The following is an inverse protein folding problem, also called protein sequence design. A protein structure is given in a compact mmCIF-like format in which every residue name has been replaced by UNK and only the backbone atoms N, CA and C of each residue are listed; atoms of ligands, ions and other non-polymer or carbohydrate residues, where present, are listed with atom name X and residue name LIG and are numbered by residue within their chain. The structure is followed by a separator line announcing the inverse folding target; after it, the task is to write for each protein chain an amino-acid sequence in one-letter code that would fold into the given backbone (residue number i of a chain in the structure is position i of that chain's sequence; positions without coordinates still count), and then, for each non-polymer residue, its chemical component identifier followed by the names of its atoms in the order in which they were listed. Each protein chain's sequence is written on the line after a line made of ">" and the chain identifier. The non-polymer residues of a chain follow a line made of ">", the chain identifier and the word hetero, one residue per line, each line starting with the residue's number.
data_IF_174701090071
#
_entry.id   IF_174701090071
#
_cell.length_a   1.000
_cell.length_b   1.000
_cell.length_c   1.000
_cell.angle_alpha   90.00
_cell.angle_beta   90.00
_cell.angle_gamma   90.00
#
_symmetry.space_group_name_H-M   'P 1'
#
loop_
_entity.id
_entity.type
_entity.pdbx_description
1 polymer ?
#
# COMPACT_ATOMS: atom_id res chain seq x y z
N UNK A 1 11.84 0.22 24.54
CA UNK A 1 11.38 0.10 23.58
C UNK A 1 12.35 0.45 22.49
N UNK A 2 12.82 -0.58 21.82
CA UNK A 2 14.14 -0.22 20.33
C UNK A 2 13.10 0.65 19.54
N UNK A 3 13.89 1.74 18.99
CA UNK A 3 13.52 2.67 17.66
C UNK A 3 13.78 2.33 16.36
N UNK A 4 14.35 1.58 16.41
CA UNK A 4 15.13 1.00 14.92
C UNK A 4 14.01 -0.60 14.91
N UNK A 5 13.05 -0.74 15.38
CA UNK A 5 12.51 -2.16 15.07
C UNK A 5 11.99 -1.79 14.01
N UNK A 6 11.12 -1.19 13.70
CA UNK A 6 10.41 -0.51 13.01
C UNK A 6 11.12 -0.23 11.08
N UNK A 7 11.49 -0.02 11.09
CA UNK A 7 13.19 0.74 9.85
C UNK A 7 13.86 -0.90 9.54
N UNK A 8 13.96 -1.67 10.70
CA UNK A 8 14.64 -3.12 10.70
C UNK A 8 13.35 -3.94 9.80
N UNK A 9 12.47 -3.87 10.03
CA UNK A 9 11.69 -4.72 9.34
C UNK A 9 10.92 -4.46 7.96
N UNK A 10 11.35 -2.97 7.92
CA UNK A 10 10.85 -2.54 6.56
C UNK A 10 12.60 -3.11 5.62
N UNK A 11 13.53 -2.70 6.37
CA UNK A 11 14.49 -3.82 5.74
C UNK A 11 14.57 -5.23 5.43
N UNK A 12 14.43 -6.00 6.28
CA UNK A 12 13.73 -7.42 5.90
C UNK A 12 12.88 -7.85 4.69
N UNK A 13 11.78 -7.07 5.28
CA UNK A 13 10.74 -7.15 4.04
C UNK A 13 11.31 -6.77 2.55
N UNK A 14 12.12 -6.04 2.54
CA UNK A 14 12.70 -5.92 1.19
C UNK A 14 13.81 -6.61 0.69
N UNK A 15 15.00 -6.81 1.59
CA UNK A 15 15.99 -7.53 1.67
C UNK A 15 16.53 -9.15 1.90
N UNK A 16 15.67 -9.52 2.50
CA UNK A 16 15.06 -10.77 3.20
C UNK A 16 15.53 -11.90 2.10
N UNK A 17 15.86 -13.01 1.84
CA UNK A 17 16.28 -14.22 0.63
C UNK A 17 14.38 -15.05 1.04
N UNK A 18 14.22 -15.43 2.16
CA UNK A 18 13.37 -16.36 2.67
C UNK A 18 12.08 -14.98 2.81
N UNK A 19 10.51 -16.11 1.85
CA UNK A 19 9.08 -15.14 1.33
C UNK A 19 8.64 -14.92 3.03
N UNK A 20 9.00 -15.91 3.66
CA UNK A 20 8.31 -16.44 5.24
C UNK A 20 8.64 -15.55 6.03
N UNK A 21 10.05 -14.85 6.16
CA UNK A 21 10.95 -13.77 6.35
C UNK A 21 10.29 -12.94 6.13
N UNK A 22 10.00 -12.26 5.22
CA UNK A 22 9.12 -11.19 4.08
C UNK A 22 8.24 -10.97 5.22
N UNK A 23 7.32 -12.31 4.74
CA UNK A 23 5.68 -12.19 5.35
C UNK A 23 5.19 -12.20 6.56
N UNK A 24 6.65 -12.30 7.47
CA UNK A 24 6.45 -11.88 9.05
C UNK A 24 6.76 -10.67 8.82
N UNK A 25 7.58 -9.95 8.12
CA UNK A 25 8.01 -8.83 8.44
C UNK A 25 7.57 -7.46 8.41
N UNK A 26 6.46 -8.22 7.25
CA UNK A 26 5.46 -7.22 6.96
C UNK A 26 4.31 -6.93 7.67
N UNK A 27 3.23 -7.85 8.07
CA UNK A 27 3.08 -8.67 9.50
C UNK A 27 2.84 -7.96 10.76
N UNK A 28 4.18 -7.97 10.90
CA UNK A 28 5.14 -7.04 12.14
C UNK A 28 4.90 -5.33 11.78
N UNK A 29 5.85 -5.28 10.90
CA UNK A 29 6.07 -4.08 10.68
C UNK A 29 4.18 -3.08 10.54
N UNK A 30 3.50 -3.82 10.00
CA UNK A 30 2.20 -3.38 9.82
C UNK A 30 1.54 -2.78 11.33
N UNK A 31 1.69 -4.07 12.21
CA UNK A 31 1.31 -3.81 13.62
C UNK A 31 1.84 -2.50 14.45
N UNK A 32 3.21 -1.90 13.87
CA UNK A 32 4.43 -1.12 15.13
C UNK A 32 3.67 0.07 14.15
N UNK A 33 3.59 0.50 12.61
CA UNK A 33 3.30 1.14 12.26
C UNK A 33 2.48 2.31 12.66
N UNK A 34 1.78 1.88 13.23
CA UNK A 34 0.57 3.02 14.24
C UNK A 34 1.17 3.29 15.28
N UNK A 35 1.91 2.62 15.56
CA UNK A 35 2.93 3.72 17.07
C UNK A 35 3.64 3.84 17.03
N UNK A 36 4.85 4.05 15.62
CA UNK A 36 6.28 4.49 15.47
C UNK A 36 6.43 4.76 14.16
N UNK A 37 5.54 5.00 13.43
CA UNK A 37 5.98 5.67 12.33
C UNK A 37 6.49 7.05 12.22
N UNK A 38 6.01 7.64 13.07
CA UNK A 38 5.93 8.76 13.85
C UNK A 38 7.50 9.53 14.16
N UNK A 39 7.77 8.41 14.60
CA UNK A 39 9.39 8.42 15.59
C UNK A 39 10.67 8.04 14.40
N UNK A 40 10.12 7.69 13.02
CA UNK A 40 10.94 7.21 12.25
C UNK A 40 11.57 9.01 12.06
N UNK A 41 12.72 9.02 11.50
CA UNK A 41 13.61 10.12 10.96
C UNK A 41 12.46 10.43 9.47
N UNK A 42 12.02 11.46 9.74
CA UNK A 42 11.90 12.62 8.84
C UNK A 42 12.75 12.12 7.17
N UNK A 43 13.72 12.10 7.24
CA UNK A 43 14.62 12.26 6.01
C UNK A 43 14.57 10.54 5.52
N UNK A 44 14.22 9.38 6.34
CA UNK A 44 13.94 8.24 5.83
C UNK A 44 12.57 8.08 5.05
N UNK A 45 11.35 8.83 6.05
CA UNK A 45 9.91 8.43 5.65
C UNK A 45 9.95 8.42 3.84
N UNK A 46 10.28 9.55 3.04
CA UNK A 46 10.30 9.54 1.75
C UNK A 46 10.80 8.07 0.74
N UNK A 47 11.82 7.83 1.52
CA UNK A 47 12.44 6.05 1.02
C UNK A 47 11.96 5.15 1.21
N UNK A 48 11.40 5.01 2.45
CA UNK A 48 10.35 3.97 3.08
C UNK A 48 9.30 3.81 2.46
N UNK A 49 8.54 4.49 2.30
CA UNK A 49 6.90 4.87 1.23
C UNK A 49 7.46 4.20 -0.02
N UNK A 50 8.38 4.86 -0.83
CA UNK A 50 8.43 4.36 -2.58
C UNK A 50 8.63 2.99 -2.57
N UNK A 51 9.91 2.81 -1.66
CA UNK A 51 10.35 1.25 -1.01
C UNK A 51 9.27 0.29 -0.80
N UNK A 52 8.27 0.75 0.35
CA UNK A 52 6.92 -0.01 0.03
C UNK A 52 6.41 -0.44 -0.74
N UNK A 53 5.85 1.06 -1.65
CA UNK A 53 5.11 1.17 -2.30
C UNK A 53 5.26 0.15 -3.45
N UNK A 54 6.89 0.40 -4.25
CA UNK A 54 7.63 -0.40 -4.72
C UNK A 54 7.37 -2.00 -4.70
N UNK A 55 7.09 -2.35 -3.62
CA UNK A 55 7.28 -3.77 -2.81
C UNK A 55 6.03 -4.68 -3.41
N UNK A 56 4.85 -3.58 -3.50
CA UNK A 56 3.60 -4.05 -3.47
C UNK A 56 3.81 -4.40 -5.22
N UNK A 57 4.41 -3.83 -6.09
CA UNK A 57 4.37 -4.45 -7.49
C UNK A 57 5.34 -5.14 -8.12
N UNK A 58 6.37 -4.96 -7.39
CA UNK A 58 7.69 -6.29 -7.82
C UNK A 58 7.77 -7.33 -6.90
N UNK A 59 7.28 -7.53 -5.69
CA UNK A 59 7.91 -8.98 -5.44
C UNK A 59 7.44 -9.95 -6.18
N UNK A 60 7.78 -11.18 -6.24
CA UNK A 60 7.72 -12.14 -6.49
C UNK A 60 6.81 -13.02 -6.24
N UNK A 61 6.09 -13.05 -5.01
CA UNK A 61 5.10 -13.87 -4.27
C UNK A 61 3.86 -12.92 -3.86
N UNK A 62 2.56 -13.38 -4.80
CA UNK A 62 1.51 -12.49 -4.47
C UNK A 62 1.17 -12.01 -3.15
N UNK A 63 1.35 -13.05 -1.91
CA UNK A 63 1.22 -13.32 -0.33
C UNK A 63 2.08 -12.10 0.11
N UNK A 64 3.17 -11.97 -0.61
CA UNK A 64 4.05 -10.74 0.13
C UNK A 64 3.85 -9.49 -0.41
N UNK A 65 3.16 -9.39 -1.65
CA UNK A 65 2.62 -7.70 -2.67
C UNK A 65 1.33 -7.59 -1.60
N UNK A 66 0.32 -8.20 -1.39
CA UNK A 66 -0.29 -7.99 -0.51
C UNK A 66 0.03 -7.88 1.01
N UNK A 67 0.52 -8.09 1.44
CA UNK A 67 1.62 -8.15 2.74
C UNK A 67 2.22 -6.46 2.68
N UNK A 68 2.98 -6.17 1.69
CA UNK A 68 3.10 -5.04 1.56
C UNK A 68 2.45 -4.23 1.14
N UNK A 69 0.95 -3.98 0.45
CA UNK A 69 -0.23 -3.22 0.47
C UNK A 69 -1.35 -3.01 1.61
N UNK A 70 -0.77 -3.84 2.57
CA UNK A 70 -1.20 -3.59 3.59
C UNK A 70 -0.60 -2.63 4.75
N UNK A 71 0.73 -2.68 4.29
CA UNK A 71 2.08 -1.88 5.27
C UNK A 71 1.71 -0.37 4.64
N UNK A 72 1.77 -0.65 3.21
CA UNK A 72 1.58 0.60 2.56
C UNK A 72 0.16 1.66 3.16
N UNK A 73 -0.89 0.88 3.11
CA UNK A 73 -2.06 1.15 3.62
C UNK A 73 -1.80 1.85 5.25
N UNK A 74 -1.50 1.08 6.01
CA UNK A 74 -1.01 1.69 7.58
C UNK A 74 -0.56 2.86 7.45
N UNK A 75 0.47 2.81 6.78
CA UNK A 75 1.27 3.99 6.76
C UNK A 75 0.85 5.59 5.79
N UNK A 76 -0.25 5.18 4.76
CA UNK A 76 -0.89 5.82 4.12
C UNK A 76 -2.21 6.67 5.27
N UNK A 77 -2.89 5.71 5.97
CA UNK A 77 -3.57 5.85 7.28
C UNK A 77 -3.17 7.58 7.98
N UNK A 78 -1.81 7.37 8.24
CA UNK A 78 -1.23 8.50 9.17
C UNK A 78 -0.85 9.07 7.94
N UNK A 79 -0.23 8.98 6.77
CA UNK A 79 0.50 10.08 6.01
C UNK A 79 -0.40 10.74 5.65
N UNK A 80 -1.41 10.49 4.92
CA UNK A 80 -2.30 11.10 3.99
C UNK A 80 -3.44 12.25 4.89
N UNK A 81 -3.80 12.23 6.19
CA UNK A 81 -4.06 12.45 7.21
C UNK A 81 -3.21 13.85 7.34
N UNK A 82 -1.93 13.86 7.66
CA UNK A 82 -0.49 14.55 7.59
C UNK A 82 -0.57 15.49 6.81
N UNK A 83 -0.76 14.79 5.33
CA UNK A 83 -0.50 15.68 3.91
C UNK A 83 1.01 15.19 3.64
N UNK A 84 1.39 14.12 4.26
CA UNK A 84 2.80 13.70 4.09
C UNK A 84 3.52 12.82 3.07
N UNK A 85 2.44 12.07 2.48
CA UNK A 85 2.59 11.60 1.25
C UNK A 85 1.59 11.94 -0.10
N UNK A 86 1.39 13.31 -0.61
CA UNK A 86 1.05 13.67 -1.48
C UNK A 86 0.77 12.91 -2.79
N UNK A 87 1.61 12.02 -3.03
CA UNK A 87 1.89 11.01 -4.45
C UNK A 87 1.11 9.69 -4.07
N UNK A 88 0.55 9.26 -3.23
CA UNK A 88 0.34 8.04 -3.29
C UNK A 88 -0.70 8.00 -3.85
N UNK A 89 -2.44 8.73 -4.01
CA UNK A 89 -2.85 8.35 -5.22
C UNK A 89 -2.66 8.41 -6.40
N UNK A 90 -2.22 9.78 -6.82
CA UNK A 90 -1.85 9.94 -8.40
C UNK A 90 -0.80 8.85 -8.45
N UNK A 91 -0.07 7.83 -8.18
CA UNK A 91 0.60 7.01 -8.27
C UNK A 91 -0.02 5.77 -8.46
N UNK A 92 -1.19 5.24 -7.44
CA UNK A 92 -2.09 3.88 -7.77
C UNK A 92 -3.24 4.17 -8.43
N UNK A 93 -3.37 5.38 -8.66
CA UNK A 93 -4.54 5.71 -10.31
C UNK A 93 -3.82 5.28 -11.41
N UNK A 94 -2.44 5.99 -11.18
CA UNK A 94 -1.78 6.06 -12.60
C UNK A 94 -1.25 4.30 -12.81
N UNK A 95 -0.46 3.53 -12.09
CA UNK A 95 -0.64 2.47 -12.29
C UNK A 95 -1.78 1.50 -12.44
N UNK A 96 -2.94 1.46 -12.27
CA UNK A 96 -4.13 1.47 -12.45
C UNK A 96 -4.50 1.55 -14.11
N UNK A 97 -4.02 2.44 -14.86
CA UNK A 97 -4.23 2.71 -16.26
C UNK A 97 -3.22 2.03 -17.30
N UNK A 98 -2.33 2.71 -16.65
CA UNK A 98 -0.74 2.19 -16.89
C UNK A 98 -0.18 0.87 -17.38
N UNK A 99 -0.15 0.21 -15.92
CA UNK A 99 0.28 -0.77 -15.10
C UNK A 99 0.19 -1.75 -16.19
N UNK A 100 0.86 -3.41 -15.84
CA UNK A 100 0.81 -4.24 -16.38
C UNK A 100 0.00 -5.19 -15.76
N UNK A 101 -0.48 -6.47 -16.10
CA UNK A 101 -2.08 -6.93 -14.77
C UNK A 101 -1.48 -6.88 -13.34
N UNK A 102 -0.44 -7.37 -13.24
CA UNK A 102 0.03 -7.64 -11.53
C UNK A 102 0.08 -6.56 -11.73
N UNK A 103 0.86 -4.90 -11.51
CA UNK A 103 0.49 -3.76 -11.28
C UNK A 103 -0.67 -3.18 -11.22
N UNK A 104 -1.68 -3.38 -12.38
CA UNK A 104 -2.79 -2.99 -12.14
C UNK A 104 -3.73 -3.79 -10.98
N UNK A 105 -3.33 -5.34 -10.54
CA UNK A 105 -3.91 -5.41 -9.96
C UNK A 105 -3.51 -5.14 -8.45
N UNK A 106 -2.18 -5.44 -7.96
CA UNK A 106 -2.01 -4.32 -7.09
C UNK A 106 -2.16 -3.44 -6.85
N UNK A 107 -2.30 -1.76 -7.71
CA UNK A 107 -2.90 -0.70 -7.85
C UNK A 107 -4.52 -0.91 -6.80
N UNK A 108 -4.84 -1.61 -7.27
CA UNK A 108 -6.92 -1.15 -7.41
C UNK A 108 -6.84 -2.31 -5.62
N UNK A 109 -5.44 -3.49 -5.19
CA UNK A 109 -5.24 -4.27 -3.98
C UNK A 109 -5.22 -3.23 -2.80
N UNK A 110 -3.94 -2.35 -3.67
CA UNK A 110 -3.51 -1.27 -2.12
C UNK A 110 -4.67 -0.48 -2.43
N UNK A 111 -5.18 0.31 -3.07
CA UNK A 111 -6.12 1.54 -2.99
C UNK A 111 -7.46 1.00 -2.24
N UNK A 112 -8.02 -0.39 -2.57
CA UNK A 112 -9.00 -1.10 -1.53
C UNK A 112 -8.52 -1.18 -0.16
N UNK A 113 -7.32 -1.73 0.30
CA UNK A 113 -6.80 -2.05 1.63
C UNK A 113 -6.53 -0.63 1.88
N UNK A 114 -6.49 0.72 1.58
CA UNK A 114 -6.41 1.91 2.36
C UNK A 114 -7.59 2.18 2.74
N UNK A 115 -8.97 2.05 1.37
CA UNK A 115 -9.70 2.84 2.00
C UNK A 115 -10.26 1.48 3.22
N UNK A 116 -9.95 0.70 3.62
CA UNK A 116 -10.38 -0.41 4.47
C UNK A 116 -10.11 0.77 6.01
N UNK A 117 -8.79 1.81 5.77
CA UNK A 117 -8.70 2.30 6.81
C UNK A 117 -9.18 3.26 7.29
N UNK A 118 -10.31 4.09 6.71
CA UNK A 118 -11.58 5.12 6.55
C UNK A 118 -10.78 6.67 6.85
N UNK A 119 -9.64 7.16 6.29
CA UNK A 119 -9.10 8.10 6.67
C UNK A 119 -10.16 8.94 5.97
N UNK A 120 -10.33 9.67 7.02
CA UNK A 120 -11.35 11.17 6.81
C UNK A 120 -11.10 12.34 5.52
N UNK A 121 -8.90 12.33 5.22
CA UNK A 121 -8.54 13.38 4.04
C UNK A 121 -9.07 12.38 2.47
N UNK A 122 -9.51 11.14 2.96
CA UNK A 122 -10.11 10.59 1.45
C UNK A 122 -11.15 11.15 0.76
N UNK A 123 -12.52 12.01 1.71
CA UNK A 123 -13.83 11.93 1.69
C UNK A 123 -13.40 12.96 0.71
N UNK A 124 -12.90 13.43 0.42
CA UNK A 124 -12.82 14.86 -0.70
C UNK A 124 -12.59 14.08 -2.27
N UNK A 125 -12.38 12.64 -2.44
CA UNK A 125 -12.36 12.10 -3.80
C UNK A 125 -13.28 10.94 -3.67
N UNK A 126 -14.19 10.75 -3.15
CA UNK A 126 -15.44 10.17 -3.18
C UNK A 126 -16.02 9.76 -4.31
N UNK A 127 -16.28 10.81 -5.24
CA UNK A 127 -16.68 10.97 -6.34
C UNK A 127 -15.76 10.72 -7.70
N UNK A 128 -14.34 10.64 -7.50
CA UNK A 128 -13.25 10.17 -8.52
C UNK A 128 -13.23 8.71 -8.38
N UNK A 129 -12.97 8.15 -6.79
CA UNK A 129 -13.09 6.63 -6.34
C UNK A 129 -14.76 5.76 -7.24
N UNK A 130 -15.57 6.66 -7.12
CA UNK A 130 -17.16 5.93 -7.48
C UNK A 130 -16.65 5.93 -9.05
N UNK A 131 -16.25 6.76 -9.52
CA UNK A 131 -16.16 6.79 -11.20
C UNK A 131 -15.31 5.80 -11.69
N UNK A 132 -14.03 5.41 -10.55
CA UNK A 132 -12.74 4.73 -10.94
C UNK A 132 -13.43 3.38 -10.82
N UNK A 133 -13.96 2.74 -9.30
CA UNK A 133 -14.37 1.25 -9.39
C UNK A 133 -15.65 1.44 -10.33
N UNK A 134 -16.46 2.14 -10.77
CA UNK A 134 -17.33 1.63 -11.69
C UNK A 134 -17.10 1.46 -13.29
N UNK A 135 -15.95 1.81 -13.44
CA UNK A 135 -14.89 1.42 -14.74
C UNK A 135 -14.57 0.14 -14.84
N UNK A 136 -13.80 -0.20 -13.68
CA UNK A 136 -12.98 -1.23 -13.89
C UNK A 136 -13.96 -2.25 -13.43
N UNK A 137 -15.21 -2.23 -12.69
CA UNK A 137 -16.09 -3.98 -12.58
C UNK A 137 -16.37 -4.13 -14.21
N UNK A 138 -15.90 -3.23 -15.07
CA UNK A 138 -16.37 -3.80 -15.77
C UNK A 138 -15.35 -4.43 -16.81
N UNK A 139 -13.90 -4.54 -16.14
CA UNK A 139 -13.01 -5.01 -16.82
C UNK A 139 -12.65 -6.20 -16.74
N UNK A 140 -12.08 -6.96 -17.95
CA UNK A 140 -12.25 -8.18 -18.36
C UNK A 140 -11.06 -9.00 -18.22
N UNK A 141 -10.43 -8.35 -17.89
CA UNK A 141 -8.79 -8.56 -18.28
C UNK A 141 -8.34 -8.81 -16.70
N UNK A 142 -9.16 -8.67 -15.54
CA UNK A 142 -8.85 -9.49 -14.40
C UNK A 142 -10.04 -9.88 -13.21
N UNK A 143 -10.33 -10.88 -12.53
CA UNK A 143 -11.05 -11.29 -11.65
C UNK A 143 -10.71 -10.53 -10.16
N UNK A 144 -9.93 -10.39 -10.14
CA UNK A 144 -9.61 -9.57 -8.52
C UNK A 144 -9.45 -8.33 -8.78
N UNK A 145 -9.33 -7.53 -10.11
CA UNK A 145 -9.40 -6.44 -10.06
C UNK A 145 -10.81 -5.99 -9.74
N UNK A 146 -12.00 -6.70 -10.60
CA UNK A 146 -12.99 -6.58 -10.30
C UNK A 146 -13.95 -6.63 -8.91
N UNK A 147 -13.34 -8.12 -8.16
CA UNK A 147 -13.57 -8.39 -6.70
C UNK A 147 -13.11 -7.05 -6.12
N UNK A 148 -11.95 -6.44 -5.76
CA UNK A 148 -11.36 -5.71 -5.17
C UNK A 148 -12.42 -3.87 -5.42
N UNK A 149 -12.80 -3.71 -6.14
CA UNK A 149 -13.56 -2.94 -6.73
C UNK A 149 -14.97 -2.76 -6.31
N UNK A 150 -15.49 -4.00 -5.78
CA UNK A 150 -16.73 -4.40 -5.35
C UNK A 150 -16.48 -4.10 -3.76
N UNK A 151 -15.19 -4.50 -3.53
CA UNK A 151 -15.22 -4.65 -1.86
C UNK A 151 -14.71 -3.03 -1.15
N UNK A 152 -13.87 -1.94 -2.08
CA UNK A 152 -13.74 -0.91 -1.84
C UNK A 152 -15.13 0.03 -1.47
#
# INVERSE_FOLDING_TARGET
>A
INDLALPSLFHILQNAQDDQMKQLAAVEARKLVMSKWEKVDGSLKPHIREAMLNNTFSQGSKLIRHSSARVVAAIGEIDLENGEWPDLLPVLVKSIQEGDLQTREMAVYTLYTLLETQIPALATHVGDFLSLFASLLTDKSSRDIRVNSVLS
#
